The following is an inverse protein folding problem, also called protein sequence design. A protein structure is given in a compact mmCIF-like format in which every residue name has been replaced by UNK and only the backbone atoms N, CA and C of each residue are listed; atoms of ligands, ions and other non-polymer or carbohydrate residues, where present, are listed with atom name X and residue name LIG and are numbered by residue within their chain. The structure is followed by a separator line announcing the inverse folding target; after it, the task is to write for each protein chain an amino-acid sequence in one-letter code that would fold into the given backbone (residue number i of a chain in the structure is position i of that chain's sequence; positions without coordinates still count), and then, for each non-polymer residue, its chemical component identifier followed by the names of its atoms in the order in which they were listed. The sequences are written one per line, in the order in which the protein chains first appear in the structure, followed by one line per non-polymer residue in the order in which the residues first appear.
data_IF_170090860926
#
_entry.id   IF_170090860926
#
_cell.length_a   1.000
_cell.length_b   1.000
_cell.length_c   1.000
_cell.angle_alpha   90.00
_cell.angle_beta   90.00
_cell.angle_gamma   90.00
#
_symmetry.space_group_name_H-M   'P 1'
#
loop_
_entity.id
_entity.type
_entity.pdbx_description
1 polymer ?
#
# COMPACT_ATOMS: atom_id res chain seq x y z
N UNK A 1 -14.10 -0.41 4.77
CA UNK A 1 -13.97 1.17 3.66
C UNK A 1 -13.14 0.57 2.36
N UNK A 2 -11.92 0.25 2.55
CA UNK A 2 -11.26 -0.33 1.28
C UNK A 2 -11.78 -1.21 0.09
N UNK A 3 -12.98 -2.25 1.01
CA UNK A 3 -13.84 -3.02 -0.17
C UNK A 3 -14.47 -2.13 -0.95
N UNK A 4 -15.14 -1.35 -0.28
CA UNK A 4 -15.98 -0.37 -1.70
C UNK A 4 -15.62 0.92 -2.23
N UNK A 5 -14.15 1.01 -1.56
CA UNK A 5 -13.42 2.61 -2.03
C UNK A 5 -12.80 1.49 -3.41
N UNK A 6 -11.83 0.83 -4.09
CA UNK A 6 -10.85 0.59 -4.87
C UNK A 6 -12.21 0.24 -6.12
N UNK A 7 -13.27 -0.04 -5.70
CA UNK A 7 -14.34 -0.56 -6.90
C UNK A 7 -14.89 0.45 -7.15
N UNK A 8 -15.40 1.63 -6.68
CA UNK A 8 -15.93 2.68 -6.80
C UNK A 8 -15.13 3.35 -7.74
N UNK A 9 -14.04 3.57 -7.73
CA UNK A 9 -12.82 4.50 -8.49
C UNK A 9 -12.65 3.65 -9.67
N UNK A 10 -12.39 2.18 -9.43
CA UNK A 10 -12.08 2.00 -10.78
C UNK A 10 -13.49 2.07 -11.88
N UNK A 11 -14.70 1.90 -11.34
CA UNK A 11 -15.77 2.31 -12.19
C UNK A 11 -15.31 3.74 -12.27
N UNK A 12 -15.24 4.80 -11.88
CA UNK A 12 -15.31 6.26 -11.89
C UNK A 12 -13.88 6.52 -12.66
N UNK A 13 -13.28 6.21 -13.27
CA UNK A 13 -12.22 5.82 -14.27
C UNK A 13 -12.16 4.82 -15.01
N UNK A 14 -12.72 4.85 -15.82
CA UNK A 14 -12.86 3.04 -16.24
C UNK A 14 -11.48 3.22 -17.71
N UNK A 15 -11.01 4.91 -17.81
CA UNK A 15 -10.05 4.22 -19.25
C UNK A 15 -8.79 4.06 -18.20
N UNK A 16 -8.89 4.54 -16.99
CA UNK A 16 -7.30 4.21 -16.08
C UNK A 16 -7.34 3.81 -15.02
N UNK A 17 -8.33 2.32 -14.77
CA UNK A 17 -8.41 2.08 -13.37
C UNK A 17 -6.97 1.89 -12.88
N UNK A 18 -6.02 1.03 -13.15
CA UNK A 18 -4.89 0.92 -12.76
C UNK A 18 -4.17 2.17 -12.25
N UNK A 19 -4.40 3.20 -12.49
CA UNK A 19 -3.77 4.63 -12.63
C UNK A 19 -4.65 5.02 -10.92
N UNK A 20 -5.36 4.83 -11.37
CA UNK A 20 -6.77 4.77 -10.11
C UNK A 20 -6.33 4.49 -8.78
N UNK A 21 -6.38 3.27 -9.07
CA UNK A 21 -5.58 2.32 -7.92
C UNK A 21 -4.15 3.13 -6.77
N UNK A 22 -3.23 3.13 -8.01
CA UNK A 22 -2.02 3.78 -7.38
C UNK A 22 -2.10 5.06 -6.82
N UNK A 23 -2.88 5.99 -7.25
CA UNK A 23 -3.52 7.25 -6.81
C UNK A 23 -3.74 7.23 -5.01
N UNK A 24 -5.04 5.91 -5.05
CA UNK A 24 -5.51 5.90 -3.42
C UNK A 24 -3.79 5.32 -2.39
N UNK A 25 -3.20 4.42 -3.26
CA UNK A 25 -2.45 4.11 -2.36
C UNK A 25 -1.08 5.39 -1.88
N UNK A 26 -0.93 6.00 -3.30
CA UNK A 26 -0.17 7.80 -2.97
C UNK A 26 -0.58 8.44 -1.48
N UNK A 27 -2.29 8.74 -1.72
CA UNK A 27 -2.94 9.28 -0.67
C UNK A 27 -2.41 8.25 0.83
N UNK A 28 -2.91 6.91 0.59
CA UNK A 28 -2.65 6.35 2.18
C UNK A 28 -1.20 6.13 2.41
N UNK A 29 -0.09 6.43 1.34
CA UNK A 29 1.58 5.91 2.01
C UNK A 29 1.71 7.73 2.25
N UNK A 30 1.21 8.71 2.05
CA UNK A 30 1.31 10.09 2.45
C UNK A 30 0.77 10.39 3.93
N UNK A 31 -0.34 9.53 3.97
CA UNK A 31 -1.00 9.92 5.31
C UNK A 31 0.05 9.08 6.40
N UNK A 32 0.19 7.89 5.74
CA UNK A 32 1.25 7.20 6.75
C UNK A 32 2.69 7.89 7.34
N UNK A 33 3.07 8.50 5.97
CA UNK A 33 4.42 9.23 6.42
C UNK A 33 4.06 10.65 7.52
N UNK A 34 2.59 11.06 6.91
CA UNK A 34 2.62 12.54 7.94
C UNK A 34 1.78 12.00 8.89
N UNK A 35 1.48 11.25 9.78
CA UNK A 35 1.25 10.68 11.39
C UNK A 35 1.98 10.89 12.63
N UNK A 36 3.33 10.27 11.82
CA UNK A 36 4.90 10.40 12.65
C UNK A 36 5.48 11.71 12.81
N UNK A 37 4.98 12.38 11.86
CA UNK A 37 5.47 13.88 11.56
C UNK A 37 4.68 14.86 12.44
N UNK A 38 3.42 14.28 12.88
CA UNK A 38 2.36 15.26 13.29
C UNK A 38 2.71 14.67 14.80
N UNK A 39 2.82 13.58 15.51
CA UNK A 39 3.03 13.08 16.73
C UNK A 39 4.06 13.66 16.87
N UNK A 40 5.56 13.70 16.43
CA UNK A 40 6.92 13.75 16.69
C UNK A 40 6.46 15.89 17.06
N UNK A 41 6.06 16.68 15.88
CA UNK A 41 5.43 18.12 16.11
C UNK A 41 4.80 18.42 17.75
N UNK A 42 3.63 17.18 18.03
CA UNK A 42 2.83 17.46 19.46
C UNK A 42 3.90 17.19 20.67
N UNK A 43 4.71 16.04 20.46
CA UNK A 43 5.06 15.78 21.62
C UNK A 43 6.66 16.91 21.59
N UNK A 44 7.02 17.40 20.62
CA UNK A 44 8.34 18.89 20.74
C UNK A 44 7.00 19.66 21.36
N UNK A 45 6.15 20.04 21.09
CA UNK A 45 5.18 21.03 21.98
C UNK A 45 4.43 20.86 23.03
N UNK A 46 4.71 19.75 23.82
CA UNK A 46 4.77 19.03 24.74
C UNK A 46 2.97 18.82 25.11
N UNK A 47 2.77 18.55 24.25
CA UNK A 47 1.02 18.85 24.31
C UNK A 47 0.65 17.04 24.49
N UNK A 48 -0.29 16.87 24.95
CA UNK A 48 -1.19 15.46 25.35
C UNK A 48 -1.15 14.61 23.60
N UNK A 49 -0.25 13.94 23.87
CA UNK A 49 -0.60 12.49 22.54
C UNK A 49 -1.94 12.50 22.19
N UNK A 50 -3.29 12.42 23.08
CA UNK A 50 -4.24 12.34 22.65
C UNK A 50 -4.83 13.20 21.46
N UNK A 51 -4.54 14.70 21.35
CA UNK A 51 -4.79 15.67 20.72
C UNK A 51 -4.50 14.76 19.12
N UNK A 52 -3.57 13.79 18.88
CA UNK A 52 -3.16 13.22 17.53
C UNK A 52 -4.67 12.51 16.99
N UNK A 53 -5.31 12.15 18.04
CA UNK A 53 -6.81 11.23 17.40
C UNK A 53 -7.31 12.21 17.83
N UNK A 54 -7.94 13.39 18.37
CA UNK A 54 -8.80 14.31 17.78
C UNK A 54 -8.43 14.80 16.79
N UNK A 55 -7.49 15.59 16.26
CA UNK A 55 -7.29 16.02 14.90
C UNK A 55 -7.07 14.53 13.83
N UNK A 56 -7.27 13.36 14.20
CA UNK A 56 -7.55 11.82 12.99
C UNK A 56 -8.92 12.11 13.00
N UNK A 57 -9.96 12.41 14.15
CA UNK A 57 -11.18 12.29 14.27
C UNK A 57 -11.91 13.50 13.68
N UNK A 58 -11.36 14.69 13.71
CA UNK A 58 -11.82 15.77 13.14
C UNK A 58 -11.68 15.54 11.50
N UNK A 59 -10.11 15.16 11.07
CA UNK A 59 -10.45 14.73 9.75
C UNK A 59 -11.48 14.12 9.17
N UNK A 60 -11.77 12.43 9.88
CA UNK A 60 -12.45 12.09 9.71
C UNK A 60 -14.54 12.43 9.83
N UNK A 61 -14.39 13.35 10.40
CA UNK A 61 -15.55 13.84 10.26
C UNK A 61 -15.64 15.27 9.12
N UNK A 62 -14.92 15.58 8.83
CA UNK A 62 -15.34 16.47 7.59
C UNK A 62 -15.01 15.86 6.45
N UNK A 63 -14.30 14.88 6.10
CA UNK A 63 -14.47 13.74 5.22
C UNK A 63 -15.90 12.68 5.18
N UNK A 64 -16.34 12.62 6.04
CA UNK A 64 -17.54 12.14 6.23
C UNK A 64 -18.77 13.49 5.64
N UNK A 65 -18.42 14.19 6.30
CA UNK A 65 -19.63 15.98 5.62
C UNK A 65 -19.49 15.35 4.17
N UNK A 66 -17.67 15.84 3.82
CA UNK A 66 -17.62 15.63 2.11
C UNK A 66 -18.52 14.45 1.50
N UNK A 67 -18.71 13.59 1.69
CA UNK A 67 -19.36 12.05 1.43
C UNK A 67 -20.70 12.09 1.00
N UNK A 68 -20.81 12.51 2.57
CA UNK A 68 -22.04 12.85 2.27
C UNK A 68 -23.10 13.94 1.03
N UNK A 69 -22.06 14.96 0.79
CA UNK A 69 -22.52 15.60 -0.70
C UNK A 69 -22.22 14.57 -1.81
N UNK A 70 -21.59 13.57 -1.50
CA UNK A 70 -21.05 13.25 -3.20
C UNK A 70 -22.39 12.09 -3.60
N UNK A 71 -22.15 12.48 -5.35
CA UNK A 71 -22.66 11.39 -5.81
C UNK A 71 -22.15 10.37 -6.16
N UNK A 72 -22.25 9.43 -5.47
CA UNK A 72 -21.92 7.65 -5.82
C UNK A 72 -22.28 7.53 -6.80
N UNK A 73 -21.62 6.88 -8.04
CA UNK A 73 -21.80 6.26 -9.38
C UNK A 73 -22.89 5.06 -8.77
N UNK A 74 -24.06 5.30 -10.17
CA UNK A 74 -25.04 4.57 -10.12
C UNK A 74 -24.34 2.91 -9.64
N UNK A 75 -25.15 2.32 -9.01
CA UNK A 75 -25.10 0.46 -8.45
C UNK A 75 -25.54 0.00 -9.80
N UNK A 76 -24.38 -1.19 -10.34
CA UNK A 76 -24.22 -1.49 -11.29
C UNK A 76 -25.38 -2.38 -11.93
N UNK A 77 -26.17 -3.01 -10.79
CA UNK A 77 -27.47 -3.43 -11.37
C UNK A 77 -28.65 -3.09 -11.47
N UNK A 78 -28.54 -1.16 -11.33
CA UNK A 78 -29.23 -0.27 -12.32
C UNK A 78 -28.76 -0.02 -13.90
N UNK A 79 -28.03 -1.03 -14.53
CA UNK A 79 -27.17 0.01 -15.39
C UNK A 79 -28.33 -0.61 -16.56
N UNK A 80 -29.28 -0.23 -17.32
CA UNK A 80 -29.92 -0.72 -18.17
C UNK A 80 -28.92 -1.51 -19.46
N UNK A 81 -29.13 -2.54 -20.18
CA UNK A 81 -28.62 -3.62 -20.18
C UNK A 81 -27.44 -3.47 -21.52
N UNK A 82 -26.11 -2.87 -21.21
CA UNK A 82 -25.13 -2.40 -22.12
C UNK A 82 -25.68 -3.10 -23.10
N UNK A 83 -25.49 -2.65 -24.64
CA UNK A 83 -25.56 -3.01 -25.60
C UNK A 83 -24.27 -4.21 -25.75
N UNK A 84 -24.48 -5.15 -26.05
CA UNK A 84 -22.98 -6.12 -25.98
C UNK A 84 -22.36 -5.45 -26.92
N UNK A 85 -21.41 -5.16 -26.53
CA UNK A 85 -20.15 -5.03 -27.79
C UNK A 85 -19.78 -6.46 -27.90
N UNK A 86 -19.92 -6.99 -28.81
CA UNK A 86 -19.56 -8.00 -29.61
C UNK A 86 -18.28 -7.78 -29.58
N UNK A 87 -17.28 -7.75 -28.88
CA UNK A 87 -15.38 -8.33 -28.86
C UNK A 87 -15.64 -9.23 -28.65
N UNK A 88 -14.90 -9.91 -29.64
CA UNK A 88 -14.79 -11.49 -29.21
C UNK A 88 -13.40 -11.63 -27.86
N UNK A 89 -13.51 -11.04 -26.57
CA UNK A 89 -13.10 -11.47 -25.52
C UNK A 89 -12.53 -13.09 -26.05
N UNK A 90 -11.83 -13.53 -26.02
CA UNK A 90 -11.58 -15.16 -25.60
C UNK A 90 -11.81 -15.20 -24.19
N UNK A 91 -13.08 -15.83 -23.79
CA UNK A 91 -13.31 -15.98 -22.13
C UNK A 91 -12.32 -16.71 -21.58
N UNK A 92 -10.74 -16.07 -21.40
CA UNK A 92 -10.27 -16.61 -20.48
C UNK A 92 -10.77 -17.39 -19.29
N UNK A 93 -10.76 -18.70 -19.42
CA UNK A 93 -11.11 -19.59 -18.01
C UNK A 93 -10.67 -19.56 -17.10
N UNK A 94 -10.66 -18.61 -16.14
CA UNK A 94 -9.91 -18.45 -14.79
C UNK A 94 -10.00 -19.21 -13.89
N UNK A 95 -8.85 -20.77 -14.22
CA UNK A 95 -8.82 -21.62 -13.90
C UNK A 95 -8.62 -21.96 -12.47
N UNK A 96 -9.23 -22.69 -11.58
CA UNK A 96 -9.19 -22.36 -9.74
C UNK A 96 -7.80 -22.57 -9.25
N UNK A 97 -7.24 -22.66 -10.24
CA UNK A 97 -5.75 -23.06 -9.50
C UNK A 97 -4.85 -21.24 -9.75
N UNK A 98 -5.34 -20.71 -10.80
CA UNK A 98 -5.18 -19.35 -11.21
C UNK A 98 -5.37 -18.37 -9.96
N UNK A 99 -7.15 -18.57 -9.55
CA UNK A 99 -7.88 -17.82 -8.24
C UNK A 99 -7.03 -17.97 -6.81
N UNK A 100 -6.76 -19.30 -7.11
CA UNK A 100 -6.11 -19.89 -5.31
C UNK A 100 -4.88 -19.40 -5.38
N UNK A 101 -3.72 -19.15 -6.52
CA UNK A 101 -2.60 -18.42 -6.63
C UNK A 101 -2.61 -17.10 -6.34
N UNK A 102 -3.48 -16.19 -6.74
CA UNK A 102 -3.86 -14.98 -6.83
C UNK A 102 -4.27 -14.57 -5.06
N UNK A 103 -4.97 -15.15 -5.15
CA UNK A 103 -5.91 -15.43 -3.33
C UNK A 103 -4.43 -15.43 -2.42
N UNK A 104 -3.88 -16.42 -2.63
CA UNK A 104 -2.97 -16.88 -1.33
C UNK A 104 -1.46 -15.60 -1.79
N UNK A 105 -1.14 -15.41 -2.89
CA UNK A 105 -0.27 -14.47 -3.34
C UNK A 105 -0.65 -12.75 -2.02
N UNK A 106 -1.90 -12.50 -2.66
CA UNK A 106 -2.77 -11.32 -1.79
C UNK A 106 -2.65 -11.64 -0.51
N UNK A 107 -2.74 -12.97 -0.09
CA UNK A 107 -2.93 -13.10 1.59
C UNK A 107 -1.35 -12.84 2.30
N UNK A 108 -0.81 -13.68 1.50
CA UNK A 108 1.26 -13.75 1.83
C UNK A 108 1.23 -12.23 1.79
N UNK A 109 1.11 -11.61 0.86
CA UNK A 109 1.62 -10.21 0.66
C UNK A 109 1.16 -9.40 1.74
N UNK A 110 -0.14 -9.46 1.47
CA UNK A 110 -0.81 -8.37 3.12
C UNK A 110 0.03 -8.78 4.42
N UNK A 111 -0.01 -10.12 4.49
CA UNK A 111 0.42 -10.59 6.04
C UNK A 111 1.98 -10.11 6.56
N UNK A 112 2.36 -10.01 5.10
CA UNK A 112 4.44 -9.79 5.55
C UNK A 112 4.32 -8.36 5.44
N UNK A 113 2.94 -7.50 4.97
CA UNK A 113 3.48 -6.04 4.50
C UNK A 113 2.54 -5.58 6.36
N UNK A 114 1.59 -6.12 6.79
CA UNK A 114 0.94 -5.86 8.27
C UNK A 114 2.28 -6.55 9.43
N UNK A 115 2.69 -7.69 9.52
CA UNK A 115 4.30 -8.22 10.25
C UNK A 115 5.22 -6.84 10.17
N UNK A 116 5.41 -6.84 8.77
CA UNK A 116 7.10 -5.95 9.14
C UNK A 116 6.46 -4.50 9.60
N UNK A 117 5.44 -3.73 9.05
CA UNK A 117 5.04 -2.35 9.77
C UNK A 117 4.40 -2.46 10.94
N UNK A 118 4.21 -3.63 11.54
CA UNK A 118 4.27 -3.80 13.23
C UNK A 118 5.34 -3.86 13.94
N UNK A 119 5.88 -4.92 13.39
CA UNK A 119 6.98 -5.09 14.48
C UNK A 119 8.73 -5.07 14.06
N UNK A 120 8.55 -3.93 12.74
CA UNK A 120 10.09 -3.62 12.01
C UNK A 120 10.69 -2.66 13.52
N UNK A 121 9.97 -1.76 14.68
CA UNK A 121 10.19 -0.80 15.67
C UNK A 121 11.09 -1.76 16.40
N UNK A 122 10.28 -2.76 16.48
CA UNK A 122 10.75 -3.59 17.70
C UNK A 122 11.99 -4.97 17.63
N UNK A 123 11.64 -5.17 16.25
CA UNK A 123 12.87 -5.79 15.88
C UNK A 123 14.23 -5.51 15.82
N UNK A 124 14.40 -3.78 15.42
CA UNK A 124 15.26 -2.90 15.79
C UNK A 124 16.15 -2.88 16.39
N UNK A 125 15.17 -2.88 17.84
CA UNK A 125 15.46 -3.02 19.22
C UNK A 125 15.47 -3.39 19.58
N UNK A 126 15.29 -4.90 19.79
CA UNK A 126 15.73 -6.16 20.67
C UNK A 126 16.49 -6.88 19.72
N UNK A 127 16.59 -7.13 18.54
CA UNK A 127 17.36 -7.47 17.62
C UNK A 127 18.76 -6.95 17.51
N UNK A 128 18.86 -5.51 16.62
CA UNK A 128 19.51 -5.00 15.57
C UNK A 128 20.02 -4.13 17.23
N UNK A 129 19.65 -4.39 18.62
CA UNK A 129 20.36 -3.27 19.70
C UNK A 129 20.08 -2.13 19.49
N UNK A 130 19.48 -1.46 18.17
CA UNK A 130 19.12 -0.17 18.20
C UNK A 130 18.29 0.47 19.11
N UNK A 131 18.76 2.01 19.62
CA UNK A 131 18.00 3.01 20.52
C UNK A 131 16.79 2.84 19.79
N UNK A 132 15.99 3.41 21.11
CA UNK A 132 14.51 3.58 20.91
C UNK A 132 14.12 4.73 19.80
N UNK A 133 14.72 5.82 19.75
CA UNK A 133 14.46 6.54 19.13
C UNK A 133 15.15 6.33 17.41
N UNK A 134 16.06 5.72 17.38
CA UNK A 134 16.33 5.19 16.23
C UNK A 134 15.06 3.89 15.45
N UNK A 135 15.15 3.10 16.06
CA UNK A 135 13.95 1.59 15.45
C UNK A 135 12.56 3.19 15.48
N UNK A 136 12.17 3.79 16.01
CA UNK A 136 11.07 3.96 15.58
C UNK A 136 11.05 4.90 14.23
N UNK A 137 12.46 5.64 13.91
CA UNK A 137 12.40 6.50 12.62
C UNK A 137 13.04 5.16 11.32
N UNK A 138 12.66 3.66 11.62
CA UNK A 138 13.09 2.91 10.67
C UNK A 138 11.57 2.74 10.21
N UNK A 139 10.75 2.76 10.55
CA UNK A 139 8.85 3.50 10.02
C UNK A 139 8.47 4.37 8.99
N UNK A 140 9.02 5.19 9.17
CA UNK A 140 9.53 6.55 8.83
C UNK A 140 10.24 6.30 7.10
N UNK A 141 11.38 5.00 7.42
CA UNK A 141 12.45 4.99 6.29
C UNK A 141 11.50 4.15 5.42
N UNK A 142 10.82 2.65 6.25
CA UNK A 142 9.94 2.09 5.35
C UNK A 142 8.87 2.91 4.50
N UNK A 143 8.36 4.21 5.21
CA UNK A 143 7.45 4.56 4.40
C UNK A 143 7.63 5.64 3.42
N UNK A 144 8.79 5.56 3.43
CA UNK A 144 9.51 6.44 2.37
C UNK A 144 10.16 5.71 1.11
N UNK A 145 9.98 4.59 1.49
CA UNK A 145 10.61 3.58 0.60
C UNK A 145 9.25 3.42 -0.20
N UNK A 146 7.95 2.97 0.71
CA UNK A 146 6.68 3.10 0.04
C UNK A 146 6.10 3.75 -0.97
N UNK A 147 6.79 5.52 -0.60
CA UNK A 147 6.09 6.31 -1.18
C UNK A 147 6.94 6.36 -2.74
N UNK A 148 7.98 6.06 -2.59
CA UNK A 148 9.42 6.32 -3.90
C UNK A 148 8.54 4.77 -4.86
N UNK A 149 8.20 3.61 -4.19
CA UNK A 149 7.58 2.74 -5.23
C UNK A 149 7.09 3.51 -5.76
N UNK A 150 5.85 4.16 -5.32
CA UNK A 150 4.42 4.29 -6.17
C UNK A 150 4.82 5.44 -7.29
N UNK A 151 5.46 6.58 -6.80
CA UNK A 151 6.43 7.20 -8.12
C UNK A 151 7.27 6.87 -8.95
N UNK A 152 7.80 5.87 -8.70
CA UNK A 152 8.59 5.23 -9.96
C UNK A 152 7.65 3.70 -10.31
N UNK A 153 6.83 3.16 -10.06
CA UNK A 153 6.01 2.24 -10.36
C UNK A 153 5.00 2.82 -11.41
N UNK A 154 4.07 3.86 -11.08
CA UNK A 154 3.19 3.90 -11.84
C UNK A 154 3.69 4.14 -13.60
N UNK A 155 4.44 5.19 -13.84
CA UNK A 155 5.11 5.60 -14.81
C UNK A 155 5.76 3.94 -15.72
N UNK A 156 6.57 3.37 -14.89
CA UNK A 156 7.23 2.29 -15.39
C UNK A 156 5.76 1.27 -15.94
N UNK A 157 5.07 0.92 -15.44
CA UNK A 157 3.81 0.30 -15.83
C UNK A 157 3.30 0.72 -17.05
N UNK A 158 3.35 2.18 -17.03
CA UNK A 158 2.26 2.64 -18.34
C UNK A 158 3.04 2.73 -19.74
N UNK A 159 4.56 2.42 -19.59
CA UNK A 159 5.36 2.82 -20.61
C UNK A 159 6.32 1.42 -21.07
N UNK A 160 6.60 0.83 -20.09
CA UNK A 160 7.81 0.31 -20.58
C UNK A 160 7.52 -1.57 -20.35
N UNK A 161 7.02 -1.55 -18.79
CA UNK A 161 7.11 -3.25 -18.29
C UNK A 161 5.72 -4.14 -17.95
N UNK A 162 5.36 -5.43 -17.70
CA UNK A 162 4.54 -6.01 -17.90
C UNK A 162 3.98 -5.92 -16.71
N UNK A 163 3.01 -5.80 -15.70
CA UNK A 163 2.78 -6.08 -14.62
C UNK A 163 3.45 -7.26 -13.98
N UNK A 164 3.42 -8.39 -14.55
CA UNK A 164 3.43 -9.68 -14.01
C UNK A 164 5.08 -9.16 -13.73
N UNK A 165 6.07 -8.93 -14.03
CA UNK A 165 7.30 -9.40 -14.38
C UNK A 165 7.72 -8.55 -13.20
N UNK A 166 6.66 -7.09 -13.07
CA UNK A 166 7.29 -6.51 -12.03
C UNK A 166 7.27 -6.72 -10.75
N UNK A 167 5.59 -7.39 -10.27
CA UNK A 167 5.69 -8.39 -9.16
C UNK A 167 6.32 -9.36 -8.95
N UNK A 168 6.80 -9.81 -10.37
CA UNK A 168 7.98 -11.25 -9.73
C UNK A 168 8.97 -10.82 -9.10
N UNK A 169 9.81 -9.62 -9.82
CA UNK A 169 10.67 -8.72 -9.45
C UNK A 169 10.66 -8.03 -8.23
N UNK A 170 9.59 -7.47 -7.93
CA UNK A 170 9.42 -7.25 -6.29
C UNK A 170 9.48 -8.06 -5.39
N UNK A 171 8.60 -9.05 -5.15
CA UNK A 171 8.59 -10.51 -4.64
C UNK A 171 9.69 -11.04 -4.41
N UNK A 172 10.90 -11.04 -5.35
CA UNK A 172 12.31 -11.98 -5.26
C UNK A 172 13.09 -10.62 -4.18
N UNK A 173 12.77 -9.57 -4.75
CA UNK A 173 13.96 -8.79 -4.08
C UNK A 173 13.46 -8.72 -2.47
N UNK A 174 12.31 -8.94 -2.00
CA UNK A 174 11.30 -8.98 -1.18
C UNK A 174 12.18 -9.96 0.16
N UNK A 175 12.47 -10.90 -0.70
CA UNK A 175 12.54 -12.66 -0.25
C UNK A 175 13.84 -12.49 0.19
N UNK A 176 15.09 -11.71 -0.55
CA UNK A 176 16.46 -11.50 -0.87
C UNK A 176 16.42 -10.48 0.57
N UNK A 177 15.52 -9.95 0.75
CA UNK A 177 15.79 -8.56 1.84
C UNK A 177 15.65 -9.04 3.07
N UNK A 178 14.42 -10.16 3.64
CA UNK A 178 13.79 -10.98 4.21
C UNK A 178 14.56 -12.00 4.81
N UNK A 179 15.57 -12.63 3.78
CA UNK A 179 16.40 -13.45 3.99
C UNK A 179 17.72 -12.78 4.56
N UNK A 180 18.21 -11.89 3.94
CA UNK A 180 19.33 -10.95 4.51
C UNK A 180 19.23 -10.84 6.00
N UNK A 181 18.50 -10.18 6.01
CA UNK A 181 18.05 -9.56 7.82
C UNK A 181 17.78 -10.69 8.87
N UNK A 182 17.61 -11.37 8.26
CA UNK A 182 16.78 -12.55 9.10
C UNK A 182 19.03 -13.59 9.67
N UNK A 183 19.61 -13.52 8.74
CA UNK A 183 20.65 -14.17 9.14
C UNK A 183 21.78 -13.06 9.24
N UNK A 184 21.65 -11.78 8.96
CA UNK A 184 22.61 -10.58 9.50
C UNK A 184 21.33 -9.51 9.88
N UNK A 185 21.63 -9.27 11.31
CA UNK A 185 20.39 -8.59 11.72
C UNK A 185 21.18 -7.19 12.22
N UNK A 186 22.33 -7.15 11.46
CA UNK A 186 23.61 -5.81 11.78
C UNK A 186 22.41 -4.35 11.52
N UNK A 187 23.12 -3.16 12.29
CA UNK A 187 22.28 -1.82 12.58
C UNK A 187 21.85 -1.25 11.05
N UNK A 188 23.13 -1.52 10.02
CA UNK A 188 23.40 -0.98 8.50
C UNK A 188 21.83 -2.01 7.82
N UNK A 189 21.96 -3.16 7.72
CA UNK A 189 21.03 -4.08 7.17
C UNK A 189 19.90 -3.87 7.50
N UNK A 190 19.59 -3.92 8.67
CA UNK A 190 17.84 -3.16 9.18
C UNK A 190 17.39 -2.16 7.98
N UNK A 191 18.40 -1.20 8.44
CA UNK A 191 17.95 0.43 8.02
C UNK A 191 18.04 0.35 6.74
N UNK A 192 18.41 -0.84 5.72
CA UNK A 192 18.57 -0.98 4.11
C UNK A 192 17.30 -1.70 3.95
N UNK A 193 16.76 -2.92 4.90
CA UNK A 193 15.55 -3.86 4.63
C UNK A 193 14.91 -2.56 4.95
N UNK A 194 14.48 -2.29 5.81
CA UNK A 194 13.72 -1.33 6.14
C UNK A 194 12.69 -0.34 4.79
N UNK A 195 13.83 -0.20 4.10
CA UNK A 195 13.90 1.09 2.99
C UNK A 195 13.43 -0.09 2.05
N UNK A 196 14.05 -1.19 1.53
CA UNK A 196 13.78 -2.24 0.35
C UNK A 196 12.48 -2.86 0.64
N UNK A 197 12.03 -3.44 1.77
CA UNK A 197 10.69 -4.20 2.23
C UNK A 197 9.56 -2.71 1.81
N UNK A 198 9.88 -1.39 2.55
CA UNK A 198 8.94 -0.44 2.09
C UNK A 198 8.95 -0.31 0.92
N UNK A 199 9.54 -0.35 0.27
CA UNK A 199 9.78 -0.19 -1.43
C UNK A 199 8.93 -1.26 -2.07
N UNK A 200 9.22 -2.15 -2.02
CA UNK A 200 8.93 -3.68 -2.62
C UNK A 200 7.73 -4.27 -2.28
N UNK A 201 7.14 -4.20 -0.86
CA UNK A 201 6.07 -4.98 -0.59
C UNK A 201 4.96 -3.83 -0.31
N UNK A 202 5.02 -2.75 0.21
CA UNK A 202 4.10 -1.76 0.53
C UNK A 202 3.63 -0.97 -0.47
N UNK A 203 4.06 -0.98 -1.55
CA UNK A 203 3.43 0.16 -2.71
C UNK A 203 2.81 -0.09 -3.95
N UNK A 204 3.55 -0.80 -4.83
CA UNK A 204 2.79 -1.10 -5.91
C UNK A 204 2.85 -2.84 -6.24
N UNK A 205 3.40 -3.96 -5.56
CA UNK A 205 2.96 -5.23 -5.51
C UNK A 205 1.55 -5.73 -5.31
N UNK A 206 0.28 -5.27 -4.27
CA UNK A 206 -0.32 -5.42 -4.14
C UNK A 206 -1.50 -4.82 -5.29
N UNK A 207 -1.12 -3.50 -6.06
CA UNK A 207 -1.78 -3.12 -6.83
C UNK A 207 -1.52 -3.43 -7.75
N UNK A 208 -0.25 -3.76 -8.23
CA UNK A 208 -0.02 -4.16 -10.28
C UNK A 208 -1.00 -5.89 -10.17
N UNK A 209 -0.89 -6.52 -8.89
CA UNK A 209 -2.15 -7.74 -9.00
C UNK A 209 -3.39 -7.69 -9.26
N UNK A 210 -4.06 -6.06 -9.03
CA UNK A 210 -5.37 -5.51 -9.07
C UNK A 210 -5.40 -5.23 -10.31
N UNK A 211 -4.83 -4.91 -11.06
CA UNK A 211 -4.94 -3.96 -12.57
C UNK A 211 -4.55 -4.80 -14.23
#
# INVERSE_FOLDING_TARGET
LDAGTYPSLMEAFPRSPGTANILIKAFVSSGQFLLPLIISLLVWAELWFGWSFMIAAGIMFINALFLYRCTFPPHPGRRLPVIKKTTSSTEHRCSIIDLASYTLYGYISMATFYLVSQWLAQYGQFVAGMSYTMSIKLLSIYTVGSLLCVFITAPLIRNTVRPTTLLMLYTFISFIALFTVCLHPTFYVVIIFAFVIGFTSAGGVVQIGLT
#
